data_IF_603668928580
#
_entry.id   IF_603668928580
#
_cell.length_a   1.000
_cell.length_b   1.000
_cell.length_c   1.000
_cell.angle_alpha   90.00
_cell.angle_beta   90.00
_cell.angle_gamma   90.00
#
_symmetry.space_group_name_H-M   'P 1'
#
loop_
_entity.id
_entity.type
_entity.pdbx_description
1 polymer ?
#
# COMPACT_ATOMS: atom_id res chain seq x y z
N UNK A 1 -17.80 8.53 0.64
CA UNK A 1 -18.84 9.73 -0.29
C UNK A 1 -18.36 9.45 -1.68
N UNK A 2 -19.35 9.53 -2.51
CA UNK A 2 -18.77 8.76 -3.98
C UNK A 2 -19.11 10.17 -5.05
N UNK A 3 -19.27 11.24 -4.42
CA UNK A 3 -18.91 12.43 -5.08
C UNK A 3 -17.48 13.09 -5.10
N UNK A 4 -17.46 12.67 -3.51
CA UNK A 4 -15.67 13.14 -3.16
C UNK A 4 -14.87 12.19 -3.78
N UNK A 5 -15.13 10.32 -4.56
CA UNK A 5 -14.44 9.57 -4.99
C UNK A 5 -14.46 9.99 -6.61
N UNK A 6 -15.99 10.39 -6.74
CA UNK A 6 -15.62 10.79 -8.18
C UNK A 6 -14.88 12.40 -8.12
N UNK A 7 -14.67 13.22 -7.55
CA UNK A 7 -13.78 14.54 -7.26
C UNK A 7 -12.18 14.45 -7.66
N UNK A 8 -11.76 13.31 -6.83
CA UNK A 8 -10.91 13.08 -6.61
C UNK A 8 -10.17 11.78 -8.06
N UNK A 9 -10.93 10.75 -8.82
CA UNK A 9 -10.73 10.49 -10.18
C UNK A 9 -10.78 11.63 -10.84
N UNK A 10 -11.68 12.23 -11.10
CA UNK A 10 -11.48 13.46 -12.42
C UNK A 10 -9.97 14.26 -12.12
N UNK A 11 -9.57 14.59 -11.07
CA UNK A 11 -8.38 14.77 -10.68
C UNK A 11 -7.14 14.34 -10.89
N UNK A 12 -7.34 13.19 -10.57
CA UNK A 12 -6.49 12.30 -11.14
C UNK A 12 -6.06 11.96 -12.49
N UNK A 13 -7.57 11.37 -12.98
CA UNK A 13 -7.27 11.35 -14.66
C UNK A 13 -6.70 12.83 -15.71
N UNK A 14 -7.42 14.19 -15.47
CA UNK A 14 -6.51 14.94 -15.39
C UNK A 14 -4.91 15.48 -15.44
N UNK A 15 -4.59 14.67 -14.35
CA UNK A 15 -3.30 15.02 -14.06
C UNK A 15 -2.75 13.33 -14.88
N UNK A 16 -3.27 12.59 -16.04
CA UNK A 16 -2.65 11.70 -16.47
C UNK A 16 -2.41 10.50 -15.10
N UNK A 17 -2.99 10.24 -13.94
CA UNK A 17 -2.83 9.86 -12.75
C UNK A 17 -3.46 8.65 -12.51
N UNK A 18 -3.06 7.57 -12.26
CA UNK A 18 -4.05 6.29 -11.28
C UNK A 18 -4.58 6.73 -10.04
N UNK A 19 -5.63 6.89 -9.49
CA UNK A 19 -6.79 6.87 -8.33
C UNK A 19 -6.30 5.49 -7.15
N UNK A 20 -5.55 5.59 -6.42
CA UNK A 20 -5.69 4.41 -5.36
C UNK A 20 -6.44 5.18 -4.11
N UNK A 21 -7.55 4.27 -4.10
CA UNK A 21 -8.56 3.99 -2.71
C UNK A 21 -7.62 3.73 -1.42
N UNK A 22 -7.52 4.14 -0.71
CA UNK A 22 -6.57 3.80 1.30
C UNK A 22 -7.67 3.31 1.68
N UNK A 23 -7.34 2.08 2.34
CA UNK A 23 -8.50 0.92 3.16
C UNK A 23 -7.59 1.03 4.49
N UNK A 24 -7.89 1.40 5.26
CA UNK A 24 -8.11 1.46 6.86
C UNK A 24 -8.77 0.41 7.49
N UNK A 25 -9.27 -0.66 7.66
CA UNK A 25 -9.93 -1.46 7.85
C UNK A 25 -10.56 -1.65 9.56
N UNK A 26 -9.44 -0.93 10.22
CA UNK A 26 -10.04 -0.99 11.12
C UNK A 26 -10.33 -2.54 12.37
N UNK A 27 -11.66 -3.03 12.66
CA UNK A 27 -12.20 -3.35 13.09
C UNK A 27 -12.73 -4.99 11.99
N UNK A 28 -12.63 -4.54 10.82
CA UNK A 28 -12.97 -5.16 9.70
C UNK A 28 -12.14 -6.24 9.22
N UNK A 29 -12.03 -7.08 8.35
CA UNK A 29 -11.18 -7.77 7.33
C UNK A 29 -10.89 -6.74 5.76
N UNK A 30 -9.99 -7.13 5.50
CA UNK A 30 -9.81 -5.61 4.02
C UNK A 30 -10.47 -6.52 2.85
N UNK A 31 -10.74 -7.61 2.93
CA UNK A 31 -11.75 -7.98 1.58
C UNK A 31 -12.86 -7.13 1.60
N UNK A 32 -13.74 -7.44 2.55
CA UNK A 32 -15.21 -6.93 2.98
C UNK A 32 -15.02 -5.50 2.49
N UNK A 33 -14.06 -4.32 2.71
CA UNK A 33 -13.61 -3.46 2.83
C UNK A 33 -13.57 -2.93 1.01
N UNK A 34 -12.65 -3.56 0.96
CA UNK A 34 -11.98 -3.39 -0.72
C UNK A 34 -13.56 -3.36 -1.58
N UNK A 35 -14.35 -4.82 -1.12
CA UNK A 35 -15.65 -5.58 -2.11
C UNK A 35 -16.70 -4.00 -1.90
N UNK A 36 -16.58 -3.52 -0.54
CA UNK A 36 -17.67 -1.87 -0.59
C UNK A 36 -17.40 -0.92 -1.96
N UNK A 37 -15.95 -0.82 -2.18
CA UNK A 37 -15.80 -0.08 -3.32
C UNK A 37 -15.87 -0.65 -5.15
N UNK A 38 -16.48 -1.64 -5.04
CA UNK A 38 -16.34 -2.89 -6.06
C UNK A 38 -16.31 -1.38 -7.79
N UNK A 39 -17.65 -0.83 -7.37
CA UNK A 39 -17.98 0.18 -8.57
C UNK A 39 -16.65 1.16 -9.13
N UNK A 40 -15.80 1.36 -8.61
CA UNK A 40 -15.00 2.00 -8.41
C UNK A 40 -14.08 1.21 -8.90
N UNK A 41 -13.47 0.38 -8.28
CA UNK A 41 -12.34 -0.70 -8.70
C UNK A 41 -12.55 -1.47 -10.32
N UNK A 42 -14.05 -1.24 -10.78
CA UNK A 42 -14.11 -1.84 -12.40
C UNK A 42 -13.88 -1.12 -13.14
N UNK A 43 -13.28 0.68 -12.88
CA UNK A 43 -12.67 1.76 -13.54
C UNK A 43 -11.60 1.57 -13.91
N UNK A 44 -10.71 1.55 -15.20
CA UNK A 44 -9.47 1.13 -15.29
C UNK A 44 -8.18 1.91 -14.68
N UNK A 45 -8.49 3.08 -14.17
CA UNK A 45 -7.34 3.90 -13.57
C UNK A 45 -7.77 4.00 -11.78
N UNK A 46 -8.29 2.87 -11.36
CA UNK A 46 -8.45 2.45 -9.58
C UNK A 46 -7.90 1.60 -8.83
N UNK A 47 -7.13 1.56 -8.37
CA UNK A 47 -6.09 0.81 -7.46
C UNK A 47 -6.47 1.09 -5.88
N UNK A 48 -5.53 0.04 -4.74
CA UNK A 48 -6.39 0.25 -3.76
C UNK A 48 -4.78 0.29 -3.09
N UNK A 49 -4.68 1.55 -2.25
CA UNK A 49 -3.49 1.06 -1.25
C UNK A 49 -4.53 0.44 0.25
N UNK A 50 -3.71 -0.23 1.16
CA UNK A 50 -3.78 -1.27 2.24
C UNK A 50 -3.13 -0.83 3.19
N UNK A 51 -3.60 -0.47 4.83
CA UNK A 51 -2.96 0.09 5.50
C UNK A 51 -3.03 -0.91 6.22
N UNK A 52 -2.28 -2.09 6.58
CA UNK A 52 -2.19 -3.06 7.67
C UNK A 52 -1.96 -2.68 9.32
N UNK A 53 -1.27 -1.55 9.28
CA UNK A 53 -0.92 -1.07 10.73
C UNK A 53 -2.55 -0.55 11.33
N UNK A 54 -3.29 -0.74 10.31
CA UNK A 54 -4.76 -0.21 10.99
C UNK A 54 -5.86 -1.53 11.09
N UNK A 55 -5.48 -2.76 10.63
CA UNK A 55 -6.40 -3.70 10.85
C UNK A 55 -6.00 -4.56 12.10
N UNK A 56 -6.33 -3.51 13.11
CA UNK A 56 -6.45 -4.12 14.82
C UNK A 56 -7.06 -5.06 15.10
N UNK A 57 -7.92 -6.24 14.74
CA UNK A 57 -8.95 -7.23 14.93
C UNK A 57 -9.91 -6.61 15.55
N UNK A 58 -10.61 -7.80 15.98
CA UNK A 58 -11.91 -7.49 16.31
C UNK A 58 -12.32 -6.47 17.66
N UNK A 59 -11.28 -6.83 18.68
CA UNK A 59 -11.25 -6.15 19.83
C UNK A 59 -10.45 -4.80 19.61
N UNK A 60 -9.80 -4.83 18.86
CA UNK A 60 -8.18 -3.68 18.75
C UNK A 60 -9.03 -2.33 18.94
N UNK A 61 -8.49 -1.12 19.10
CA UNK A 61 -8.36 0.20 18.73
C UNK A 61 -7.90 0.55 17.68
N UNK A 62 -8.09 1.17 16.97
CA UNK A 62 -6.97 1.76 15.86
C UNK A 62 -6.53 3.11 16.39
N UNK A 63 -4.56 3.09 16.45
CA UNK A 63 -3.91 4.39 16.69
C UNK A 63 -4.08 3.94 18.14
N UNK A 64 -4.11 3.32 18.99
CA UNK A 64 -3.94 2.23 20.56
C UNK A 64 -2.54 1.32 20.40
N UNK A 65 -2.92 0.49 19.13
CA UNK A 65 -2.19 -0.68 18.94
C UNK A 65 -1.96 -0.64 17.16
N UNK A 66 -0.80 -1.36 17.29
CA UNK A 66 -0.88 -1.30 15.67
C UNK A 66 -1.39 -3.03 15.16
N UNK A 67 -2.25 -2.74 14.46
CA UNK A 67 -2.81 -3.59 13.50
C UNK A 67 -1.78 -4.89 12.60
N UNK A 68 -2.56 -5.48 12.02
CA UNK A 68 -1.43 -6.64 10.96
C UNK A 68 -2.48 -7.68 9.83
N UNK A 69 -1.49 -7.63 9.30
CA UNK A 69 -2.30 -8.80 8.59
C UNK A 69 -1.41 -9.68 7.53
N UNK A 70 -1.50 -10.51 6.77
CA UNK A 70 -1.07 -11.80 6.73
C UNK A 70 -1.08 -11.65 5.05
N UNK A 71 0.05 -13.09 4.22
CA UNK A 71 0.51 -12.66 3.08
C UNK A 71 -1.28 -13.28 2.31
N UNK A 72 -1.61 -14.25 3.18
CA UNK A 72 -2.55 -14.82 2.46
C UNK A 72 -3.89 -13.77 2.50
N UNK A 73 -4.18 -13.08 3.62
CA UNK A 73 -5.17 -12.10 3.99
C UNK A 73 -5.12 -11.41 2.26
N UNK A 74 -3.45 -10.39 1.26
CA UNK A 74 -3.03 -9.59 0.89
C UNK A 74 -3.60 -10.65 -0.61
N UNK A 75 -3.12 -12.16 -0.58
CA UNK A 75 -3.54 -12.73 -1.99
C UNK A 75 -4.99 -12.39 -1.96
N UNK A 76 -6.01 -12.84 -0.58
CA UNK A 76 -7.52 -12.44 -0.82
C UNK A 76 -7.85 -11.56 -1.59
N UNK A 77 -7.01 -10.01 -1.19
CA UNK A 77 -7.51 -8.83 -2.33
C UNK A 77 -7.06 -8.65 -3.17
N UNK A 78 -5.77 -9.09 -3.71
CA UNK A 78 -5.46 -9.71 -4.99
C UNK A 78 -5.76 -10.46 -6.46
N UNK A 79 -6.26 -11.73 -5.30
CA UNK A 79 -7.23 -12.19 -6.62
C UNK A 79 -8.73 -11.62 -6.22
N UNK A 80 -9.34 -11.20 -5.86
CA UNK A 80 -10.72 -10.06 -6.45
C UNK A 80 -10.04 -9.15 -7.06
N UNK A 81 -9.03 -8.41 -6.89
CA UNK A 81 -8.62 -7.71 -8.05
C UNK A 81 -8.83 -8.03 -9.35
N UNK A 82 -7.85 -9.18 -9.22
CA UNK A 82 -7.30 -9.88 -10.42
C UNK A 82 -8.48 -10.27 -11.16
N UNK A 83 -9.53 -10.42 -9.99
CA UNK A 83 -10.90 -11.23 -11.03
C UNK A 83 -12.22 -9.87 -11.74
N UNK A 84 -11.50 -9.15 -10.55
CA UNK A 84 -12.38 -8.05 -11.70
C UNK A 84 -11.85 -7.39 -12.76
N UNK A 85 -10.15 -7.37 -13.33
CA UNK A 85 -9.77 -7.49 -14.66
C UNK A 85 -9.94 -8.09 -15.16
N UNK A 86 -9.84 -9.51 -15.46
CA UNK A 86 -11.07 -10.52 -16.38
C UNK A 86 -11.91 -10.48 -16.44
N UNK A 87 -12.82 -9.90 -15.84
CA UNK A 87 -14.20 -10.09 -15.96
C UNK A 87 -14.44 -8.62 -17.19
N UNK A 88 -13.99 -7.60 -16.82
CA UNK A 88 -14.05 -6.04 -16.91
C UNK A 88 -13.14 -6.05 -18.59
N UNK A 89 -12.05 -7.22 -18.80
CA UNK A 89 -11.50 -6.40 -19.28
C UNK A 89 -10.50 -5.41 -19.78
N UNK A 90 -10.01 -5.59 -17.80
CA UNK A 90 -9.26 -3.84 -17.10
C UNK A 90 -7.76 -4.15 -17.96
N UNK A 91 -7.39 -3.45 -17.93
CA UNK A 91 -5.47 -3.36 -16.81
C UNK A 91 -5.21 -4.02 -16.03
N UNK A 92 -4.00 -3.90 -16.23
CA UNK A 92 -3.58 -4.68 -14.58
C UNK A 92 -3.90 -3.64 -13.36
N UNK A 93 -4.32 -3.91 -12.49
CA UNK A 93 -4.48 -3.32 -10.92
C UNK A 93 -3.51 -2.98 -10.16
N UNK A 94 -3.26 -1.92 -9.42
CA UNK A 94 -2.51 -1.93 -8.21
C UNK A 94 -2.95 -1.90 -7.17
N UNK A 95 -2.08 -3.02 -6.52
CA UNK A 95 -2.23 -3.03 -4.83
C UNK A 95 -1.00 -2.67 -4.25
N UNK A 96 -0.96 -1.55 -3.22
CA UNK A 96 0.11 -0.98 -2.51
C UNK A 96 -0.31 -1.83 -0.77
N UNK A 97 0.26 -1.99 -0.26
CA UNK A 97 -0.07 -2.53 1.02
C UNK A 97 1.34 -1.66 2.25
N UNK A 98 1.00 -1.25 3.07
CA UNK A 98 2.16 -0.12 4.01
C UNK A 98 2.48 -1.30 4.65
N UNK A 99 3.82 -0.76 5.04
CA UNK A 99 4.12 -1.54 6.22
C UNK A 99 5.30 -1.05 6.75
N UNK A 100 4.98 -0.47 7.83
CA UNK A 100 5.76 0.36 8.94
C UNK A 100 6.94 -0.67 9.80
N UNK A 101 6.42 -1.94 9.55
CA UNK A 101 7.42 -2.85 10.36
C UNK A 101 7.19 -4.58 10.23
N UNK A 102 8.42 -5.25 10.06
CA UNK A 102 8.21 -6.63 10.22
C UNK A 102 6.79 -7.26 10.85
N UNK A 103 6.59 -6.63 11.74
CA UNK A 103 5.09 -7.61 12.47
C UNK A 103 3.47 -6.87 11.88
N UNK A 104 3.88 -5.92 11.03
CA UNK A 104 2.59 -5.44 10.52
C UNK A 104 1.92 -6.02 9.53
N UNK A 105 2.70 -6.82 8.83
CA UNK A 105 2.69 -7.97 7.40
C UNK A 105 3.41 -9.17 8.15
N UNK A 106 2.87 -9.88 8.82
CA UNK A 106 3.23 -11.31 9.27
C UNK A 106 2.90 -12.67 8.06
N UNK A 107 4.08 -13.56 8.13
CA UNK A 107 3.89 -14.67 7.42
C UNK A 107 3.54 -14.15 5.38
N UNK A 108 4.59 -12.72 4.52
CA UNK A 108 4.66 -12.33 4.23
C UNK A 108 5.45 -13.42 3.14
N UNK A 109 6.01 -14.25 3.08
CA UNK A 109 6.06 -15.34 2.56
C UNK A 109 5.28 -16.18 1.64
N UNK A 110 3.75 -16.20 2.22
CA UNK A 110 2.60 -16.67 1.98
C UNK A 110 2.07 -15.50 0.49
N UNK A 111 2.43 -15.02 0.63
CA UNK A 111 2.38 -13.96 -0.86
C UNK A 111 2.60 -14.61 -1.81
N UNK A 112 1.69 -14.59 -3.12
CA UNK A 112 2.19 -14.87 -4.21
C UNK A 112 1.81 -13.96 -5.47
N UNK A 113 2.61 -14.40 -6.43
CA UNK A 113 1.97 -13.31 -8.15
C UNK A 113 1.06 -13.76 -8.55
N UNK A 114 0.38 -12.45 -8.62
CA UNK A 114 -0.88 -12.04 -9.14
C UNK A 114 -0.76 -11.19 -10.25
N UNK A 115 -1.21 -12.09 -11.99
CA UNK A 115 -0.70 -11.34 -13.42
C UNK A 115 -1.57 -10.34 -13.30
N UNK A 116 -2.73 -10.30 -12.85
CA UNK A 116 -3.57 -8.78 -13.04
C UNK A 116 -3.57 -7.90 -12.15
N UNK A 117 -2.40 -8.27 -10.73
CA UNK A 117 -2.38 -6.87 -10.04
C UNK A 117 -0.69 -6.44 -10.19
N UNK A 118 -0.54 -5.75 -9.80
CA UNK A 118 0.73 -5.12 -9.58
C UNK A 118 1.26 -4.91 -8.19
N UNK A 119 1.38 -5.27 -7.32
CA UNK A 119 1.82 -5.71 -5.95
C UNK A 119 2.79 -4.66 -5.15
N UNK A 120 2.82 -4.01 -4.90
CA UNK A 120 3.77 -2.88 -3.88
C UNK A 120 3.31 -3.00 -2.66
N UNK A 121 4.82 -3.34 -2.22
CA UNK A 121 5.13 -2.82 -0.70
C UNK A 121 5.60 -0.88 -0.60
N UNK A 122 5.27 -0.70 0.14
CA UNK A 122 5.36 1.00 0.89
C UNK A 122 5.98 0.51 2.06
N UNK A 123 6.91 0.98 2.17
CA UNK A 123 7.86 1.26 3.59
C UNK A 123 7.50 2.35 4.24
N UNK A 124 7.11 2.29 5.28
CA UNK A 124 6.02 3.81 5.55
C UNK A 124 6.30 4.19 6.96
N UNK A 125 7.30 3.85 7.42
CA UNK A 125 7.88 4.08 8.87
C UNK A 125 8.62 5.54 9.08
N UNK A 126 7.62 6.13 9.82
CA UNK A 126 8.12 7.82 9.57
C UNK A 126 9.62 8.12 10.82
N UNK A 127 10.18 8.77 10.46
CA UNK A 127 11.53 9.67 11.08
C UNK A 127 12.41 9.83 10.40
N UNK A 128 13.73 9.98 11.31
CA UNK A 128 14.84 10.34 10.50
C UNK A 128 15.53 9.45 9.76
N UNK A 129 16.46 9.97 8.14
CA UNK A 129 17.16 9.40 7.48
C UNK A 129 17.68 7.91 7.48
N UNK A 130 18.27 8.21 8.83
CA UNK A 130 19.42 6.69 9.40
C UNK A 130 17.91 5.67 10.00
N UNK A 131 16.91 5.73 10.69
CA UNK A 131 15.61 4.97 11.10
C UNK A 131 14.95 4.40 9.49
N UNK A 132 14.88 5.45 8.39
CA UNK A 132 13.89 5.24 7.87
C UNK A 132 15.05 3.57 6.55
N UNK A 133 16.43 4.63 6.87
CA UNK A 133 16.95 3.72 5.81
C UNK A 133 17.20 1.92 6.72
N UNK A 134 17.09 1.79 8.00
CA UNK A 134 17.09 0.57 9.06
C UNK A 134 15.94 0.44 8.33
N UNK A 135 14.74 0.69 8.26
CA UNK A 135 13.60 -0.22 8.05
C UNK A 135 13.40 -0.47 6.69
N UNK A 136 13.88 0.46 5.89
CA UNK A 136 14.15 -0.59 4.32
C UNK A 136 14.90 -1.39 4.31
N UNK A 137 16.02 -1.55 4.92
CA UNK A 137 16.90 -2.85 4.93
C UNK A 137 16.56 -4.18 5.44
N UNK A 138 16.17 -3.93 6.36
CA UNK A 138 14.92 -4.77 7.36
C UNK A 138 13.70 -5.34 6.14
N UNK A 139 12.96 -4.72 5.79
CA UNK A 139 11.41 -5.11 5.28
C UNK A 139 12.03 -5.57 4.02
N UNK A 140 12.86 -5.04 2.95
CA UNK A 140 13.63 -5.88 1.83
C UNK A 140 14.25 -7.01 1.57
N UNK A 141 14.38 -7.51 2.70
CA UNK A 141 15.22 -8.42 3.19
C UNK A 141 14.28 -10.16 2.95
N UNK A 142 13.12 -9.67 3.48
CA UNK A 142 12.13 -10.49 3.02
C UNK A 142 11.12 -10.36 2.01
N UNK A 143 11.06 -9.29 1.39
CA UNK A 143 10.46 -9.04 0.25
C UNK A 143 10.19 -9.97 -0.79
N UNK A 144 9.16 -10.86 -1.31
CA UNK A 144 9.24 -11.63 -2.28
C UNK A 144 9.82 -10.80 -3.66
N UNK A 145 10.55 -11.01 -4.21
CA UNK A 145 11.25 -10.99 -5.71
C UNK A 145 10.11 -10.19 -6.66
N UNK A 146 8.99 -10.53 -6.64
CA UNK A 146 7.87 -9.68 -7.51
C UNK A 146 6.98 -8.71 -7.05
N UNK A 147 7.10 -8.71 -5.52
CA UNK A 147 6.47 -7.10 -5.52
C UNK A 147 7.09 -6.08 -5.45
N UNK A 148 6.90 -5.28 -6.08
CA UNK A 148 7.51 -3.82 -6.65
C UNK A 148 8.17 -2.77 -5.22
N UNK A 149 9.00 -3.12 -4.87
CA UNK A 149 9.97 -1.79 -3.72
C UNK A 149 9.05 -0.52 -3.76
N UNK A 150 8.71 -0.23 -2.70
CA UNK A 150 8.35 1.67 -2.47
C UNK A 150 8.96 2.20 -1.22
N UNK A 151 8.96 2.93 -1.18
CA UNK A 151 9.21 4.35 -0.58
C UNK A 151 8.20 5.26 0.05
N UNK A 152 7.71 5.83 1.54
CA UNK A 152 7.30 6.49 1.87
C UNK A 152 8.13 7.71 2.50
N UNK A 153 7.88 8.85 2.41
CA UNK A 153 8.09 9.85 2.65
C UNK A 153 7.04 11.19 3.62
N UNK A 154 7.52 11.40 4.37
CA UNK A 154 6.38 12.47 5.27
C UNK A 154 6.82 13.72 5.52
N UNK A 155 6.37 14.78 4.66
CA UNK A 155 6.77 16.08 4.59
C UNK A 155 6.75 16.94 6.00
N UNK A 156 5.68 16.24 6.78
CA UNK A 156 5.44 17.33 7.93
C UNK A 156 6.48 16.24 9.14
N UNK A 157 5.80 15.12 9.39
CA UNK A 157 6.55 14.23 10.54
C UNK A 157 7.69 13.90 10.67
N UNK A 158 8.37 13.39 9.38
CA UNK A 158 9.89 13.28 8.84
C UNK A 158 10.88 14.12 9.51
N UNK A 159 10.41 15.28 9.49
CA UNK A 159 11.01 16.82 9.60
C UNK A 159 10.87 17.37 10.91
N UNK A 160 10.42 16.87 11.41
CA UNK A 160 10.68 16.75 13.11
C UNK A 160 11.64 15.97 13.68
N UNK A 161 12.03 14.90 13.31
CA UNK A 161 13.16 13.63 13.50
C UNK A 161 13.96 14.10 12.92
N UNK A 162 14.38 14.62 11.46
CA UNK A 162 15.69 15.18 11.02
C UNK A 162 15.24 15.81 9.41
N UNK A 163 16.19 16.33 8.75
CA UNK A 163 16.01 16.66 7.09
C UNK A 163 15.36 15.53 6.43
N UNK A 164 14.40 15.90 5.55
CA UNK A 164 13.62 15.06 4.71
C UNK A 164 14.79 14.15 3.52
N UNK A 165 14.49 13.23 4.00
CA UNK A 165 15.40 12.40 2.74
C UNK A 165 15.49 13.08 1.26
N UNK A 166 16.06 13.33 0.46
CA UNK A 166 16.30 14.20 -1.01
C UNK A 166 15.75 12.93 -1.65
N UNK A 167 15.75 13.08 -3.14
CA UNK A 167 15.04 12.25 -4.19
C UNK A 167 16.46 11.29 -4.78
N UNK A 168 17.54 12.29 -4.26
CA UNK A 168 18.65 11.27 -4.94
C UNK A 168 19.13 10.16 -3.45
N UNK A 169 18.74 10.22 -2.51
CA UNK A 169 19.51 9.74 -1.22
C UNK A 169 18.41 8.65 -1.07
N UNK A 170 17.18 8.89 -1.81
CA UNK A 170 15.91 7.72 -1.90
C UNK A 170 16.27 6.79 -3.09
N UNK A 171 16.59 7.44 -4.16
CA UNK A 171 17.43 6.61 -5.60
C UNK A 171 18.52 5.88 -5.10
N UNK A 172 19.51 6.03 -4.32
CA UNK A 172 20.39 5.49 -3.40
C UNK A 172 20.27 4.80 -2.86
N UNK A 173 18.95 4.13 -2.42
CA UNK A 173 18.51 2.86 -1.38
C UNK A 173 18.66 1.44 -2.46
N UNK A 174 19.08 0.74 -1.67
CA UNK A 174 19.39 -1.07 -2.63
C UNK A 174 18.09 -1.58 -1.34
N UNK A 175 17.52 -2.32 -2.46
CA UNK A 175 16.97 -2.19 -3.84
C UNK A 175 16.62 -1.01 -4.02
N UNK A 176 16.87 -0.49 -5.41
CA UNK A 176 16.10 1.00 -5.97
C UNK A 176 14.37 1.06 -5.87
N UNK A 177 14.37 2.01 -5.02
CA UNK A 177 12.43 2.02 -5.10
C UNK A 177 12.28 2.17 -6.48
N UNK A 178 11.37 1.58 -6.82
CA UNK A 178 10.34 1.37 -8.04
C UNK A 178 9.24 2.57 -7.93
N UNK A 179 8.58 2.68 -6.68
CA UNK A 179 7.27 3.65 -6.25
C UNK A 179 8.04 4.32 -5.13
N UNK A 180 7.89 5.70 -5.10
CA UNK A 180 7.72 7.14 -4.17
C UNK A 180 6.49 7.43 -3.58
N UNK A 181 6.34 7.39 -2.41
CA UNK A 181 4.86 8.10 -2.10
C UNK A 181 5.50 9.40 -1.47
N UNK A 182 5.34 10.76 -1.74
CA UNK A 182 5.27 11.44 -0.39
C UNK A 182 3.44 11.65 -0.03
N UNK A 183 3.68 12.39 1.70
CA UNK A 183 2.48 12.72 2.52
C UNK A 183 2.78 13.54 2.60
#
# INVERSE_FOLDING_TARGET
DDALIQDYLDAARRAGALLLLNIQPGRADFLPEVQAYEKWLRLPDVGVALDPEWAVGPSGVPGEVYGQTTGAELNGVADYLGRLVRENNLPQKVMVYHQVASSVVVDLGGLLPHPNVAIVQSVDGIGSQGAKEATWRELMRDRPSFVVPGFKLFYEEDVEEGPLMTPQQVLALTPLPEYVLYE
#
